data_IF_920782649825
#
_entry.id   IF_920782649825
#
_cell.length_a   1.000
_cell.length_b   1.000
_cell.length_c   1.000
_cell.angle_alpha   90.00
_cell.angle_beta   90.00
_cell.angle_gamma   90.00
#
_symmetry.space_group_name_H-M   'P 1'
#
loop_
_entity.id
_entity.type
_entity.pdbx_description
1 polymer ?
#
# COMPACT_ATOMS: atom_id res chain seq x y z
N UNK A 1 23.03 2.70 27.99
CA UNK A 1 22.63 4.03 27.99
C UNK A 1 23.63 5.01 27.85
N UNK A 2 25.09 5.01 27.72
CA UNK A 2 25.99 6.00 27.45
C UNK A 2 25.99 6.52 25.84
N UNK A 3 25.88 5.54 24.84
CA UNK A 3 25.73 6.22 23.74
C UNK A 3 24.97 6.85 22.75
N UNK A 4 23.54 6.60 23.36
CA UNK A 4 22.55 7.61 23.24
C UNK A 4 22.27 9.20 23.06
N UNK A 5 23.06 9.60 24.47
CA UNK A 5 23.61 10.66 25.34
C UNK A 5 24.23 11.41 24.48
N UNK A 6 25.66 10.48 23.63
CA UNK A 6 26.48 11.29 23.13
C UNK A 6 26.33 11.69 21.98
N UNK A 7 25.31 10.74 21.09
CA UNK A 7 24.88 10.98 19.66
C UNK A 7 23.88 12.22 19.99
N UNK A 8 23.15 12.88 21.05
CA UNK A 8 22.33 13.63 21.45
C UNK A 8 23.07 14.79 21.53
N UNK A 9 24.28 14.87 22.70
CA UNK A 9 25.23 15.66 22.38
C UNK A 9 25.54 15.84 21.56
N UNK A 10 26.54 15.24 20.16
CA UNK A 10 26.88 15.44 19.24
C UNK A 10 26.10 16.20 18.38
N UNK A 11 24.83 15.88 17.74
CA UNK A 11 23.80 16.28 16.50
C UNK A 11 23.30 17.23 17.22
N UNK A 12 23.28 17.53 18.90
CA UNK A 12 22.90 19.01 19.09
C UNK A 12 23.83 19.85 19.31
N UNK A 13 25.14 19.79 19.32
CA UNK A 13 26.43 20.85 19.50
C UNK A 13 26.05 21.03 18.10
N UNK A 14 25.67 20.93 17.12
CA UNK A 14 25.98 21.41 15.86
C UNK A 14 24.53 22.22 15.30
N UNK A 15 23.67 22.25 16.35
CA UNK A 15 22.33 23.25 16.02
C UNK A 15 22.86 24.42 17.55
N UNK A 16 23.57 25.08 17.00
CA UNK A 16 24.17 26.75 17.77
C UNK A 16 23.63 27.03 19.60
N UNK A 17 24.62 26.47 20.79
CA UNK A 17 24.44 27.20 21.68
C UNK A 17 22.97 27.47 22.62
N UNK A 18 22.71 26.67 23.42
CA UNK A 18 22.17 27.66 24.18
C UNK A 18 21.50 26.88 25.55
N UNK A 19 21.93 25.73 26.39
CA UNK A 19 21.08 24.80 27.34
C UNK A 19 20.69 23.73 26.24
N UNK A 20 20.94 22.21 27.10
CA UNK A 20 20.13 21.06 27.20
C UNK A 20 20.59 19.91 28.02
N UNK A 21 20.23 19.37 28.83
CA UNK A 21 20.26 17.97 29.22
C UNK A 21 19.46 17.31 28.90
N UNK A 22 19.56 16.18 28.54
CA UNK A 22 18.45 15.28 28.01
C UNK A 22 18.66 14.11 28.63
N UNK A 23 17.68 13.99 29.59
CA UNK A 23 17.43 12.68 30.30
C UNK A 23 16.01 12.30 29.99
N UNK A 24 16.18 11.25 28.76
CA UNK A 24 15.17 10.29 28.04
C UNK A 24 14.46 9.75 28.91
N UNK A 25 14.36 9.27 29.93
CA UNK A 25 13.74 8.48 30.69
C UNK A 25 12.65 9.33 31.28
N UNK A 26 12.30 10.90 31.04
CA UNK A 26 11.26 11.64 31.45
C UNK A 26 10.55 12.56 30.50
N UNK A 27 9.46 12.30 30.04
CA UNK A 27 8.59 12.90 28.88
C UNK A 27 8.46 14.38 28.57
N UNK A 28 8.82 14.76 30.26
CA UNK A 28 8.91 15.97 30.42
C UNK A 28 9.93 17.41 30.09
N UNK A 29 11.29 16.47 28.99
CA UNK A 29 12.04 17.16 28.56
C UNK A 29 11.77 17.45 26.88
N UNK A 30 11.06 16.96 26.23
CA UNK A 30 10.47 17.18 24.72
C UNK A 30 10.19 18.36 24.85
N UNK A 31 9.59 19.00 26.04
CA UNK A 31 8.43 20.46 25.70
C UNK A 31 9.35 21.41 25.67
N UNK A 32 10.54 21.46 25.25
CA UNK A 32 11.49 22.75 24.99
C UNK A 32 12.00 22.87 23.92
N UNK A 33 11.29 21.01 22.77
CA UNK A 33 11.11 21.28 21.19
C UNK A 33 9.37 21.79 21.03
N UNK A 34 9.76 23.06 20.76
CA UNK A 34 7.81 23.11 20.25
C UNK A 34 6.98 22.39 18.93
N UNK A 35 8.19 21.21 18.53
CA UNK A 35 7.63 20.46 17.70
C UNK A 35 8.44 19.00 17.31
N UNK A 36 9.02 18.79 18.52
CA UNK A 36 9.59 17.31 18.79
C UNK A 36 8.44 15.79 18.68
N UNK A 37 8.45 14.91 18.41
CA UNK A 37 7.45 13.95 18.48
C UNK A 37 8.29 12.46 18.69
N UNK A 38 7.80 11.76 20.13
CA UNK A 38 8.26 10.45 20.72
C UNK A 38 7.36 9.36 20.01
N UNK A 39 7.79 8.27 19.45
CA UNK A 39 6.61 7.55 19.09
C UNK A 39 7.15 6.16 19.40
N UNK A 40 5.91 5.55 20.47
CA UNK A 40 6.46 4.33 21.19
C UNK A 40 5.72 3.37 20.23
N UNK A 41 4.91 3.46 19.90
CA UNK A 41 4.08 2.90 18.49
C UNK A 41 3.34 3.42 17.74
N UNK A 42 4.09 3.30 16.70
CA UNK A 42 3.53 4.01 14.80
C UNK A 42 2.43 3.68 15.13
N UNK A 43 1.88 2.27 15.23
CA UNK A 43 0.28 1.15 14.68
C UNK A 43 -0.48 1.78 15.73
N UNK A 44 -1.35 2.33 15.13
CA UNK A 44 -3.12 2.23 15.81
C UNK A 44 -3.19 0.94 16.02
N UNK A 45 -4.14 0.87 17.55
CA UNK A 45 -4.54 -0.29 17.74
C UNK A 45 -5.44 -1.04 16.90
N UNK A 46 -5.99 -0.14 15.82
CA UNK A 46 -7.11 -0.91 15.02
C UNK A 46 -6.47 -1.55 13.59
N UNK A 47 -4.68 -1.49 13.78
CA UNK A 47 -3.83 -2.01 12.76
C UNK A 47 -4.76 -1.86 11.17
N UNK A 48 -5.19 -0.41 10.87
CA UNK A 48 -5.55 0.39 9.55
C UNK A 48 -4.45 1.07 9.42
N UNK A 49 -3.34 1.35 9.63
CA UNK A 49 -1.71 1.59 9.03
C UNK A 49 -1.86 3.17 8.57
N UNK A 50 -2.57 3.48 9.78
CA UNK A 50 -2.14 4.88 10.34
C UNK A 50 -1.32 5.46 11.12
N UNK A 51 -0.56 6.54 11.23
CA UNK A 51 -0.08 6.72 12.37
C UNK A 51 -1.09 7.01 13.40
N UNK A 52 -0.72 6.92 14.62
CA UNK A 52 -1.66 7.18 15.40
C UNK A 52 -2.10 8.98 15.52
N UNK A 53 -2.65 9.03 15.86
CA UNK A 53 -3.65 10.72 15.93
C UNK A 53 -2.56 11.81 16.14
N UNK A 54 -1.73 11.44 16.88
CA UNK A 54 0.10 11.67 17.70
C UNK A 54 -0.11 12.82 16.57
N UNK A 55 -0.04 12.70 15.46
CA UNK A 55 0.84 13.21 13.99
C UNK A 55 0.23 13.71 12.80
N UNK A 56 -1.31 13.92 13.21
CA UNK A 56 -2.02 14.11 12.33
C UNK A 56 -2.25 15.92 12.40
N UNK A 57 -1.60 15.73 10.56
CA UNK A 57 -1.73 17.49 10.28
C UNK A 57 -0.43 18.14 10.72
N UNK A 58 0.53 17.87 11.10
CA UNK A 58 1.24 18.17 12.12
C UNK A 58 2.93 17.71 11.36
N UNK A 59 3.68 18.68 11.21
CA UNK A 59 4.95 18.90 10.62
C UNK A 59 5.95 18.37 12.15
N UNK A 60 6.84 17.40 12.26
CA UNK A 60 7.94 17.23 13.27
C UNK A 60 9.45 17.62 12.88
N UNK A 61 10.10 18.34 13.72
CA UNK A 61 11.33 18.34 13.20
C UNK A 61 12.08 17.54 14.00
N UNK A 62 11.84 15.98 14.54
CA UNK A 62 12.72 15.53 14.94
C UNK A 62 11.29 14.66 15.22
N UNK A 63 11.76 13.09 14.63
CA UNK A 63 10.82 12.18 14.72
C UNK A 63 11.82 10.73 15.58
N UNK A 64 10.84 10.44 16.83
CA UNK A 64 12.16 9.38 17.32
C UNK A 64 11.24 8.20 17.61
N UNK A 65 11.71 7.08 16.98
CA UNK A 65 10.98 5.50 16.87
C UNK A 65 11.77 4.65 17.80
N UNK A 66 11.30 4.58 19.13
CA UNK A 66 11.56 3.62 20.24
C UNK A 66 11.40 2.40 20.49
N UNK A 67 12.60 1.78 19.93
CA UNK A 67 11.97 -0.16 20.07
C UNK A 67 11.95 -0.55 18.57
N UNK A 68 11.65 -1.66 19.04
CA UNK A 68 11.84 -2.84 17.50
C UNK A 68 10.43 -2.72 16.82
N UNK A 69 9.29 -2.10 17.26
CA UNK A 69 7.90 -2.17 16.85
C UNK A 69 7.72 -1.70 15.04
N UNK A 70 8.54 -1.13 14.94
CA UNK A 70 8.29 -1.26 12.82
C UNK A 70 8.94 -2.24 12.28
N UNK A 71 10.09 -3.00 13.04
CA UNK A 71 10.19 -4.44 12.49
C UNK A 71 9.27 -5.54 12.99
N UNK A 72 8.03 -5.20 13.83
CA UNK A 72 7.19 -6.41 13.87
C UNK A 72 5.99 -6.43 13.03
N UNK A 73 6.11 -5.56 12.04
CA UNK A 73 4.91 -4.97 11.31
C UNK A 73 5.22 -5.33 9.70
N UNK A 74 4.48 -5.98 8.79
CA UNK A 74 4.24 -6.24 7.57
C UNK A 74 4.12 -4.74 7.12
N UNK A 75 3.99 -3.54 7.70
CA UNK A 75 3.69 -2.02 6.92
C UNK A 75 4.63 -1.44 7.27
N UNK A 76 5.94 -1.92 7.58
CA UNK A 76 6.99 -0.89 8.10
C UNK A 76 7.27 0.01 6.89
N UNK A 77 6.86 -0.45 5.52
CA UNK A 77 7.24 0.43 4.44
C UNK A 77 6.49 1.76 4.58
N UNK A 78 4.78 1.44 4.62
CA UNK A 78 4.13 2.32 4.64
C UNK A 78 4.06 3.09 6.12
N UNK A 79 5.16 2.59 7.12
CA UNK A 79 4.84 3.49 8.29
C UNK A 79 5.92 4.22 8.01
N UNK A 80 7.26 3.70 7.50
CA UNK A 80 8.86 5.08 7.05
C UNK A 80 7.78 5.64 6.67
N UNK A 81 7.27 5.70 4.99
CA UNK A 81 6.64 6.94 4.38
C UNK A 81 5.94 7.53 5.14
N UNK A 82 5.32 7.61 5.96
CA UNK A 82 4.40 8.25 6.19
C UNK A 82 5.21 9.54 7.73
N UNK A 83 6.22 8.94 8.08
CA UNK A 83 7.26 9.34 9.54
C UNK A 83 7.60 10.56 8.28
N UNK A 84 8.73 9.56 6.97
CA UNK A 84 9.17 10.67 6.31
C UNK A 84 8.82 11.27 6.11
N UNK A 85 7.41 11.80 5.33
CA UNK A 85 6.77 12.47 4.98
C UNK A 85 6.24 13.30 5.99
N UNK A 86 5.75 13.37 7.61
CA UNK A 86 5.83 14.09 8.86
C UNK A 86 7.13 15.05 9.13
N UNK A 87 7.86 14.54 8.84
CA UNK A 87 9.14 15.12 8.77
C UNK A 87 9.41 16.63 8.43
N UNK A 88 9.63 17.80 8.86
CA UNK A 88 9.61 19.08 8.20
C UNK A 88 11.07 18.82 7.18
N UNK A 89 11.51 19.88 7.08
CA UNK A 89 13.14 19.98 6.06
C UNK A 89 13.72 20.26 7.16
N UNK A 90 14.71 19.53 6.55
CA UNK A 90 16.06 19.55 7.27
C UNK A 90 15.52 18.50 9.05
N UNK A 91 14.62 18.23 9.04
CA UNK A 91 14.23 17.81 10.33
C UNK A 91 14.64 16.09 10.33
N UNK A 92 14.84 15.31 11.30
CA UNK A 92 15.60 13.84 11.47
C UNK A 92 14.34 12.97 12.16
N UNK A 93 15.43 11.80 11.25
CA UNK A 93 14.08 10.49 11.75
C UNK A 93 15.09 9.60 12.39
N UNK A 94 14.99 9.80 13.78
CA UNK A 94 15.90 8.45 14.47
C UNK A 94 14.91 7.27 14.99
N UNK A 95 16.03 6.21 14.57
CA UNK A 95 15.53 4.96 14.51
C UNK A 95 16.16 4.14 15.81
N UNK A 96 15.87 3.85 17.27
CA UNK A 96 16.53 3.34 17.87
C UNK A 96 15.95 2.19 18.39
N UNK A 97 16.63 0.72 17.78
CA UNK A 97 16.68 -0.27 18.15
C UNK A 97 16.32 -0.87 17.06
N UNK A 98 16.58 -0.49 15.64
CA UNK A 98 16.16 -0.81 14.52
C UNK A 98 16.78 -3.16 14.53
N UNK A 99 16.14 -3.60 14.13
CA UNK A 99 16.55 -5.01 13.53
C UNK A 99 15.93 -5.97 12.62
N UNK A 100 17.33 -5.98 11.95
CA UNK A 100 16.71 -7.10 10.41
C UNK A 100 15.52 -8.05 10.92
N UNK A 101 14.92 -7.93 9.68
CA UNK A 101 14.12 -8.95 9.86
C UNK A 101 13.60 -9.63 8.32
N UNK A 102 12.67 -10.41 7.54
CA UNK A 102 12.15 -10.93 6.60
C UNK A 102 11.76 -10.02 5.75
N UNK A 103 11.21 -8.91 6.36
CA UNK A 103 9.95 -7.87 5.32
C UNK A 103 11.03 -6.91 5.26
N UNK A 104 12.17 -6.46 6.12
CA UNK A 104 13.02 -5.01 6.01
C UNK A 104 14.29 -5.51 6.26
N UNK A 105 15.57 -5.35 5.96
CA UNK A 105 16.95 -5.18 6.07
C UNK A 105 17.33 -4.03 6.28
N UNK A 106 18.62 -4.14 7.10
CA UNK A 106 19.32 -3.03 6.67
C UNK A 106 19.15 -1.98 5.41
N UNK A 107 19.88 -3.08 4.93
CA UNK A 107 19.86 -2.33 3.33
C UNK A 107 18.66 -1.64 2.89
N UNK A 108 17.83 -2.44 2.88
CA UNK A 108 16.04 -2.13 2.29
C UNK A 108 15.68 -0.87 2.99
N UNK A 109 16.03 -0.72 4.28
CA UNK A 109 15.86 0.49 5.11
C UNK A 109 15.94 1.79 4.53
N UNK A 110 17.73 1.48 4.14
CA UNK A 110 18.66 2.46 3.21
C UNK A 110 18.15 3.03 2.20
N UNK A 111 18.15 1.73 1.32
CA UNK A 111 17.32 2.60 -0.09
C UNK A 111 15.40 3.22 0.05
N UNK A 112 14.85 2.85 0.89
CA UNK A 112 13.32 3.24 1.08
C UNK A 112 13.87 4.82 1.15
N UNK A 113 14.71 4.54 2.31
CA UNK A 113 14.94 6.39 2.77
C UNK A 113 15.96 7.20 1.15
N UNK A 114 16.99 6.64 1.04
CA UNK A 114 17.21 7.17 -0.61
C UNK A 114 15.89 7.36 -1.60
N UNK A 115 15.23 6.50 -1.97
CA UNK A 115 13.80 6.57 -2.72
C UNK A 115 12.92 7.85 -2.20
N UNK A 116 12.77 7.55 -1.23
CA UNK A 116 11.81 9.13 -0.28
C UNK A 116 11.91 10.16 -0.62
N UNK A 117 13.61 10.59 -0.83
CA UNK A 117 14.15 11.83 -0.51
C UNK A 117 14.76 11.72 -1.79
N UNK A 118 14.68 11.17 -2.82
CA UNK A 118 14.94 11.06 -4.06
C UNK A 118 16.33 11.10 -4.40
N UNK A 119 17.21 10.52 -3.29
CA UNK A 119 18.61 10.03 -3.14
C UNK A 119 19.53 11.86 -2.28
N UNK A 120 18.53 12.28 -1.58
CA UNK A 120 19.00 13.96 -0.80
C UNK A 120 18.85 13.37 0.35
N UNK A 121 18.70 12.38 0.96
CA UNK A 121 18.97 12.29 2.80
C UNK A 121 20.05 12.07 2.70
N UNK A 122 20.26 12.54 3.89
CA UNK A 122 21.77 12.24 4.42
C UNK A 122 21.33 11.08 5.63
N UNK A 123 22.22 9.99 5.67
CA UNK A 123 22.58 9.20 7.01
C UNK A 123 23.63 10.31 8.13
N UNK A 124 23.03 10.65 9.08
CA UNK A 124 23.97 11.63 10.20
C UNK A 124 24.61 10.34 11.25
N UNK A 125 23.88 9.22 11.46
CA UNK A 125 24.49 8.35 12.47
C UNK A 125 24.24 6.73 12.19
N UNK A 126 25.18 5.90 12.30
CA UNK A 126 24.58 4.45 12.50
C UNK A 126 25.76 3.93 13.72
N UNK A 127 25.16 3.25 14.47
CA UNK A 127 26.22 2.42 15.62
C UNK A 127 25.37 1.20 15.29
N UNK A 128 26.02 -0.19 15.36
CA UNK A 128 25.08 -1.16 15.31
C UNK A 128 26.62 -2.16 17.03
N UNK A 129 25.20 -2.06 17.55
CA UNK A 129 25.35 -3.29 18.61
C UNK A 129 24.73 -4.41 18.51
N UNK A 130 25.39 -5.63 18.63
CA UNK A 130 24.82 -6.55 18.38
C UNK A 130 24.34 -6.71 17.30
N UNK A 131 22.85 -7.10 17.20
CA UNK A 131 21.68 -7.22 16.80
C UNK A 131 20.89 -6.16 15.70
N UNK A 132 21.28 -5.15 16.44
CA UNK A 132 20.41 -3.90 16.69
C UNK A 132 21.22 -2.27 15.75
N UNK A 133 20.18 -1.68 15.34
CA UNK A 133 21.14 -0.49 14.77
C UNK A 133 20.25 0.77 15.69
N UNK A 134 20.90 1.58 15.69
CA UNK A 134 20.93 2.98 16.27
C UNK A 134 20.83 3.83 14.37
N UNK A 135 19.96 4.86 14.00
CA UNK A 135 20.36 5.32 12.83
C UNK A 135 19.12 6.63 13.04
N UNK A 136 20.48 7.63 12.49
CA UNK A 136 19.88 8.86 12.12
C UNK A 136 20.00 9.46 10.67
N UNK A 137 18.68 9.65 10.56
CA UNK A 137 18.53 10.31 8.81
C UNK A 137 18.75 11.18 9.34
N UNK A 138 18.79 12.59 8.18
CA UNK A 138 18.22 13.85 7.79
C UNK A 138 17.55 14.26 6.57
N UNK A 139 16.48 14.97 6.56
CA UNK A 139 15.80 15.13 5.58
C UNK A 139 16.16 16.27 5.05
N UNK A 140 16.11 16.01 3.83
CA UNK A 140 17.00 18.00 2.78
C UNK A 140 16.38 19.14 3.27
N UNK A 141 16.85 19.86 2.82
CA UNK A 141 16.30 21.30 3.16
C UNK A 141 14.89 21.29 1.71
N UNK A 142 15.08 21.09 0.67
CA UNK A 142 14.44 20.84 -0.33
C UNK A 142 13.61 19.27 -0.97
N UNK A 143 12.93 19.24 0.12
CA UNK A 143 11.68 17.97 -0.38
C UNK A 143 10.80 18.02 -0.98
N UNK A 144 10.49 17.93 -2.14
CA UNK A 144 8.79 18.14 -2.40
C UNK A 144 7.94 17.29 -1.83
N UNK A 145 6.46 18.06 -1.70
CA UNK A 145 5.90 17.31 -0.35
C UNK A 145 4.97 15.79 -1.49
N UNK A 146 5.80 14.87 -1.06
CA UNK A 146 5.15 13.49 -1.96
C UNK A 146 3.79 12.79 -2.09
N UNK A 147 3.06 13.96 -0.76
CA UNK A 147 1.78 14.04 -0.35
C UNK A 147 1.14 15.24 -0.72
N UNK A 148 1.18 16.06 -2.18
CA UNK A 148 0.78 17.55 -1.89
C UNK A 148 -0.90 17.58 -1.92
N UNK A 149 -1.49 18.67 -1.97
CA UNK A 149 -3.06 18.90 -2.19
C UNK A 149 -3.10 19.15 -1.34
N UNK A 150 -4.58 19.62 -1.22
CA UNK A 150 -5.77 20.42 -0.03
C UNK A 150 -6.66 18.62 -0.23
N UNK A 151 -6.94 18.43 0.83
CA UNK A 151 -7.96 17.62 0.84
C UNK A 151 -9.11 17.67 0.39
N UNK A 152 -9.45 18.99 0.23
CA UNK A 152 -11.27 19.34 -0.34
C UNK A 152 -11.32 20.04 -1.61
N UNK A 153 -10.18 19.55 -2.35
CA UNK A 153 -9.50 19.83 -3.71
C UNK A 153 -9.57 18.30 -4.52
N UNK A 154 -10.34 17.81 -5.70
CA UNK A 154 -10.58 16.89 -6.04
C UNK A 154 -10.60 16.86 -7.56
N UNK A 155 -10.45 16.00 -8.65
CA UNK A 155 -10.44 16.02 -10.12
C UNK A 155 -11.17 14.24 -10.26
N UNK A 156 -12.19 14.20 -10.66
CA UNK A 156 -12.81 12.77 -11.30
C UNK A 156 -12.51 12.33 -11.97
N UNK A 157 -11.91 11.69 -12.93
CA UNK A 157 -11.64 10.57 -13.86
C UNK A 157 -12.38 9.53 -14.51
N UNK A 158 -13.79 10.37 -15.23
CA UNK A 158 -14.69 8.73 -15.24
C UNK A 158 -14.67 8.16 -17.18
N UNK A 159 -14.38 7.11 -16.88
CA UNK A 159 -13.78 6.67 -17.81
C UNK A 159 -15.03 5.71 -18.17
N UNK A 160 -15.49 6.03 -19.93
CA UNK A 160 -16.67 5.06 -20.50
C UNK A 160 -16.42 4.74 -21.96
N UNK A 161 -17.60 3.73 -22.39
CA UNK A 161 -17.86 3.80 -24.02
C UNK A 161 -18.62 4.63 -24.04
N UNK A 162 -19.82 5.15 -23.36
CA UNK A 162 -20.66 6.30 -24.16
C UNK A 162 -22.01 5.14 -23.80
N UNK A 163 -21.72 3.76 -24.08
CA UNK A 163 -23.04 2.99 -24.41
C UNK A 163 -23.96 2.49 -22.18
N UNK A 164 -23.49 3.06 -21.74
CA UNK A 164 -24.19 2.58 -20.00
C UNK A 164 -24.35 3.83 -19.62
N UNK A 165 -25.37 4.83 -20.26
CA UNK A 165 -25.80 6.22 -19.58
C UNK A 165 -26.40 6.15 -18.33
N UNK A 166 -27.13 5.38 -17.60
CA UNK A 166 -27.76 5.53 -16.47
C UNK A 166 -26.43 4.77 -15.85
N UNK A 167 -25.72 4.13 -15.83
CA UNK A 167 -24.38 3.95 -15.29
C UNK A 167 -23.92 4.92 -14.89
N UNK A 168 -23.38 5.79 -16.27
CA UNK A 168 -22.49 7.38 -16.17
C UNK A 168 -23.41 8.15 -14.95
N UNK A 169 -24.81 8.74 -15.36
CA UNK A 169 -25.41 9.25 -14.57
C UNK A 169 -25.54 9.14 -13.19
N UNK A 170 -25.67 7.83 -13.10
CA UNK A 170 -25.25 7.48 -11.17
C UNK A 170 -24.45 7.53 -10.88
N UNK A 171 -22.94 7.73 -11.24
CA UNK A 171 -21.86 7.76 -10.89
C UNK A 171 -21.58 9.16 -10.84
N UNK A 172 -22.03 10.07 -11.66
CA UNK A 172 -21.96 11.12 -11.71
C UNK A 172 -22.82 12.57 -10.29
N UNK A 173 -23.86 11.88 -10.49
CA UNK A 173 -24.78 12.24 -9.34
C UNK A 173 -24.12 11.74 -7.95
N UNK A 174 -23.43 10.46 -7.68
CA UNK A 174 -23.08 10.50 -6.16
C UNK A 174 -21.59 11.08 -6.05
N UNK A 175 -21.31 11.46 -7.15
CA UNK A 175 -19.07 12.52 -6.85
C UNK A 175 -20.39 13.74 -6.71
N UNK A 176 -21.39 14.36 -7.04
CA UNK A 176 -22.15 15.92 -6.69
C UNK A 176 -22.55 15.23 -5.52
N UNK A 177 -23.38 14.76 -4.46
CA UNK A 177 -23.48 14.14 -3.26
C UNK A 177 -22.67 14.04 -2.31
N UNK A 178 -21.47 13.98 -2.23
CA UNK A 178 -20.15 13.96 -1.75
C UNK A 178 -20.46 15.51 -1.45
N UNK A 179 -20.78 16.38 -2.16
CA UNK A 179 -20.51 17.84 -1.75
C UNK A 179 -18.86 18.90 -1.62
N UNK A 180 -18.46 17.68 -2.15
CA UNK A 180 -16.59 18.29 -2.04
C UNK A 180 -16.47 19.70 -2.25
N UNK A 181 -15.55 20.33 -1.61
CA UNK A 181 -15.84 22.32 -1.87
C UNK A 181 -15.46 22.40 -3.59
N UNK A 182 -14.47 21.83 -3.85
CA UNK A 182 -13.29 22.20 -4.81
C UNK A 182 -13.26 20.86 -5.87
N UNK A 183 -14.13 20.72 -7.43
CA UNK A 183 -13.92 19.91 -7.76
C UNK A 183 -14.39 19.89 -8.99
N UNK A 184 -13.86 19.11 -9.74
CA UNK A 184 -14.08 19.09 -11.65
C UNK A 184 -14.79 17.23 -11.69
N UNK A 185 -15.16 16.96 -13.16
CA UNK A 185 -15.23 15.51 -13.28
C UNK A 185 -15.02 15.99 -14.82
N UNK A 186 -13.95 15.18 -15.12
CA UNK A 186 -13.49 14.49 -16.64
C UNK A 186 -13.78 13.47 -17.23
N UNK A 187 -14.83 13.46 -17.59
CA UNK A 187 -15.41 11.92 -18.66
C UNK A 187 -14.54 12.17 -19.88
N UNK A 188 -14.19 10.45 -19.99
CA UNK A 188 -13.13 10.20 -21.52
C UNK A 188 -13.77 9.03 -21.98
N UNK A 189 -14.44 9.41 -23.34
CA UNK A 189 -15.18 8.51 -24.17
C UNK A 189 -15.53 8.82 -25.20
N UNK A 190 -16.80 8.10 -25.63
CA UNK A 190 -17.64 8.32 -26.76
C UNK A 190 -18.85 8.74 -25.95
N UNK A 191 -19.52 9.81 -25.29
CA UNK A 191 -20.45 9.93 -24.48
C UNK A 191 -21.37 11.44 -24.84
N UNK A 192 -22.63 11.01 -25.47
CA UNK A 192 -23.04 12.06 -26.39
C UNK A 192 -23.98 12.05 -26.17
N UNK A 193 -24.47 11.93 -24.63
CA UNK A 193 -25.34 12.44 -23.56
C UNK A 193 -25.88 13.72 -23.25
N UNK A 194 -26.63 13.68 -22.62
CA UNK A 194 -26.68 15.54 -21.79
C UNK A 194 -26.40 14.81 -20.43
N UNK A 195 -25.41 16.62 -19.92
CA UNK A 195 -25.14 16.37 -18.86
C UNK A 195 -26.44 17.19 -18.34
N UNK A 196 -26.57 16.58 -16.83
CA UNK A 196 -27.40 17.53 -16.23
C UNK A 196 -27.32 19.14 -15.57
N UNK A 197 -28.07 20.06 -16.16
CA UNK A 197 -27.68 21.35 -16.34
C UNK A 197 -27.21 21.73 -14.98
N UNK A 198 -27.59 21.17 -13.68
CA UNK A 198 -27.24 21.59 -12.60
C UNK A 198 -25.52 20.96 -12.43
N UNK A 199 -24.82 21.31 -13.13
CA UNK A 199 -23.49 20.63 -12.62
C UNK A 199 -22.61 20.31 -13.90
N UNK A 200 -23.21 20.63 -15.16
CA UNK A 200 -22.54 20.27 -16.10
C UNK A 200 -21.70 21.81 -16.36
N UNK A 201 -21.30 22.73 -15.74
CA UNK A 201 -20.42 23.34 -15.29
C UNK A 201 -18.78 22.90 -14.90
N UNK A 202 -19.03 21.97 -13.72
CA UNK A 202 -17.86 20.75 -13.49
C UNK A 202 -17.75 19.73 -14.30
N UNK A 203 -18.48 19.06 -15.67
CA UNK A 203 -18.13 18.17 -16.38
C UNK A 203 -17.93 18.74 -17.76
N UNK A 204 -16.10 18.09 -17.76
CA UNK A 204 -15.61 18.02 -19.19
C UNK A 204 -15.69 16.95 -19.72
N UNK A 205 -15.86 16.97 -20.74
CA UNK A 205 -16.38 15.92 -21.79
C UNK A 205 -14.92 15.58 -22.58
N UNK A 206 -14.22 14.68 -22.91
CA UNK A 206 -12.81 14.51 -23.70
C UNK A 206 -13.56 13.33 -24.84
N UNK A 207 -13.95 13.47 -25.70
CA UNK A 207 -14.52 12.21 -26.91
C UNK A 207 -12.69 11.60 -26.72
N UNK A 208 -13.00 10.27 -26.97
CA UNK A 208 -11.82 9.12 -27.74
C UNK A 208 -12.61 7.79 -27.74
N UNK A 209 -12.47 7.70 -29.00
CA UNK A 209 -12.69 6.15 -29.61
C UNK A 209 -11.21 5.36 -30.17
N UNK A 210 -10.21 6.14 -29.98
CA UNK A 210 -8.86 5.31 -30.55
C UNK A 210 -8.90 4.11 -30.30
N UNK A 211 -9.01 2.67 -31.32
CA UNK A 211 -8.20 1.42 -30.55
C UNK A 211 -9.71 0.85 -29.44
N UNK A 212 -10.73 1.15 -29.41
CA UNK A 212 -11.67 1.16 -28.76
C UNK A 212 -12.21 -0.62 -28.50
N UNK A 213 -11.53 -1.01 -29.89
CA UNK A 213 -11.82 -2.65 -30.09
C UNK A 213 -11.22 -3.30 -29.00
N UNK A 214 -9.64 -2.89 -28.72
CA UNK A 214 -9.05 -3.47 -27.48
C UNK A 214 -9.26 -2.45 -26.14
N UNK A 215 -10.05 -1.91 -26.45
CA UNK A 215 -10.12 -0.78 -25.19
C UNK A 215 -8.72 -0.19 -24.16
N UNK A 216 -8.61 0.65 -25.16
CA UNK A 216 -7.31 1.45 -24.94
C UNK A 216 -7.42 1.94 -23.89
N UNK A 217 -7.47 1.64 -22.51
CA UNK A 217 -8.22 2.07 -21.07
C UNK A 217 -6.89 3.04 -20.44
N UNK A 218 -5.54 2.82 -20.79
CA UNK A 218 -4.26 3.21 -20.08
C UNK A 218 -4.55 4.38 -20.94
N UNK A 219 -4.77 4.63 -22.31
CA UNK A 219 -4.34 6.37 -22.92
C UNK A 219 -5.63 6.97 -22.45
N UNK A 220 -6.79 6.34 -22.03
CA UNK A 220 -8.25 7.16 -21.45
C UNK A 220 -7.78 7.94 -19.81
N UNK A 221 -7.08 6.83 -19.15
CA UNK A 221 -6.25 7.33 -17.86
C UNK A 221 -5.56 8.27 -17.86
N UNK A 222 -4.59 8.10 -18.82
CA UNK A 222 -3.38 9.46 -19.05
C UNK A 222 -4.47 10.40 -19.53
N UNK A 223 -4.71 10.88 -20.58
CA UNK A 223 -5.59 11.81 -20.55
C UNK A 223 -6.26 12.34 -19.53
N UNK A 224 -7.13 12.06 -18.60
CA UNK A 224 -7.36 12.27 -17.38
C UNK A 224 -6.58 12.98 -16.67
N UNK A 225 -5.52 12.08 -16.35
CA UNK A 225 -4.32 12.59 -15.86
C UNK A 225 -3.91 13.84 -15.98
N UNK A 226 -3.34 14.30 -17.33
CA UNK A 226 -3.37 15.14 -17.74
C UNK A 226 -4.23 16.70 -18.02
N UNK A 227 -5.43 16.24 -17.75
CA UNK A 227 -6.48 16.94 -17.79
C UNK A 227 -6.87 17.39 -16.48
N UNK A 228 -6.74 16.74 -15.41
CA UNK A 228 -7.21 17.47 -13.87
C UNK A 228 -6.41 18.92 -13.52
N UNK A 229 -7.18 19.26 -13.16
CA UNK A 229 -7.16 20.31 -12.44
C UNK A 229 -6.22 20.42 -11.04
N UNK A 230 -6.88 19.67 -10.06
CA UNK A 230 -6.46 19.03 -8.57
C UNK A 230 -5.40 17.90 -8.55
N UNK A 231 -5.16 18.07 -7.57
CA UNK A 231 -3.72 17.39 -7.09
C UNK A 231 -4.60 16.08 -6.31
N UNK A 232 -5.73 15.49 -5.94
CA UNK A 232 -6.10 14.23 -5.47
C UNK A 232 -6.99 14.08 -6.65
N UNK A 233 -6.34 13.02 -7.48
CA UNK A 233 -7.32 12.33 -8.86
C UNK A 233 -8.00 11.09 -8.41
N UNK A 234 -9.13 10.55 -8.51
CA UNK A 234 -9.81 9.29 -8.63
C UNK A 234 -10.21 9.21 -10.07
N UNK A 235 -9.41 8.42 -10.56
CA UNK A 235 -9.48 7.42 -11.99
C UNK A 235 -10.88 6.73 -11.79
N UNK A 236 -11.88 6.35 -12.22
CA UNK A 236 -12.82 5.18 -12.02
C UNK A 236 -13.58 5.15 -13.50
N UNK A 237 -14.05 3.66 -13.33
CA UNK A 237 -14.74 2.89 -14.58
C UNK A 237 -16.56 3.61 -14.53
N UNK A 238 -17.10 4.11 -15.55
CA UNK A 238 -18.45 4.31 -15.44
C UNK A 238 -19.51 3.37 -14.37
N UNK A 239 -18.80 2.13 -14.11
CA UNK A 239 -19.76 1.03 -13.45
C UNK A 239 -19.98 0.96 -11.65
N UNK A 240 -19.12 2.68 -11.09
CA UNK A 240 -18.87 2.78 -9.79
C UNK A 240 -19.69 3.51 -9.27
N UNK A 241 -19.93 3.64 -8.12
CA UNK A 241 -20.82 4.76 -7.38
C UNK A 241 -20.40 4.75 -6.27
N UNK A 242 -19.93 5.93 -5.58
CA UNK A 242 -19.45 6.57 -3.94
C UNK A 242 -20.31 6.25 -3.37
N UNK A 243 -20.22 6.11 -2.68
CA UNK A 243 -20.97 5.54 -1.34
C UNK A 243 -20.96 6.80 -0.71
N UNK A 244 -22.21 7.53 -0.31
CA UNK A 244 -22.87 8.81 0.46
C UNK A 244 -21.57 9.00 1.63
N UNK A 245 -20.72 8.36 2.27
CA UNK A 245 -19.57 8.58 3.53
C UNK A 245 -18.24 8.35 2.50
N UNK A 246 -18.40 8.05 1.48
CA UNK A 246 -16.95 8.41 0.34
C UNK A 246 -16.29 9.58 1.15
N UNK A 247 -16.69 10.49 0.85
CA UNK A 247 -15.52 12.14 0.68
C UNK A 247 -15.42 12.12 2.14
N UNK A 248 -16.39 11.71 3.45
CA UNK A 248 -16.32 12.10 4.77
C UNK A 248 -14.92 11.34 5.31
N UNK A 249 -15.22 9.25 4.86
CA UNK A 249 -14.02 8.66 5.05
C UNK A 249 -12.53 9.31 4.10
N UNK A 250 -12.33 9.66 3.22
CA UNK A 250 -11.15 10.49 2.89
C UNK A 250 -10.64 11.47 3.68
N UNK A 251 -11.84 12.55 3.99
CA UNK A 251 -11.18 13.54 4.97
C UNK A 251 -10.81 12.74 6.73
N UNK A 252 -11.28 11.60 6.76
CA UNK A 252 -11.05 10.61 7.82
C UNK A 252 -9.78 10.01 7.76
N UNK A 253 -9.55 9.58 6.42
CA UNK A 253 -7.96 9.52 6.18
C UNK A 253 -6.92 9.79 6.47
N UNK A 254 -7.38 11.40 5.78
CA UNK A 254 -6.42 12.34 5.39
C UNK A 254 -5.76 12.28 4.12
N UNK A 255 -4.68 13.17 3.76
CA UNK A 255 -4.27 13.51 2.71
C UNK A 255 -3.42 13.28 2.00
N UNK A 256 -2.94 12.30 3.20
CA UNK A 256 -1.24 12.19 3.27
C UNK A 256 -0.86 10.44 2.30
N UNK A 257 -1.25 10.87 1.26
CA UNK A 257 -1.32 8.92 0.37
C UNK A 257 -0.36 9.75 -1.07
N UNK A 258 0.34 8.35 -1.57
CA UNK A 258 0.56 8.10 -2.98
C UNK A 258 -0.30 7.79 -4.31
N UNK A 259 -1.00 6.59 -3.53
CA UNK A 259 -2.00 5.66 -4.40
C UNK A 259 -2.92 5.15 -3.58
N UNK A 260 -4.15 4.91 -3.41
CA UNK A 260 -4.66 4.75 -2.85
C UNK A 260 -5.95 4.01 -3.49
N UNK A 261 -6.74 2.96 -2.70
CA UNK A 261 -8.02 2.11 -2.97
C UNK A 261 -8.93 2.43 -2.20
N UNK A 262 -9.77 2.06 -2.12
CA UNK A 262 -10.94 1.93 -0.72
C UNK A 262 -11.73 0.94 -1.15
N UNK A 263 -12.87 0.42 -0.04
CA UNK A 263 -13.49 -0.91 0.01
C UNK A 263 -14.29 -0.52 -1.30
N UNK A 264 -14.52 -1.83 -1.86
CA UNK A 264 -15.45 -1.77 -3.02
C UNK A 264 -16.59 -3.15 -2.91
N UNK A 265 -17.54 -3.36 -3.00
CA UNK A 265 -18.85 -3.75 -2.80
C UNK A 265 -19.91 -3.56 -3.99
N UNK A 266 -20.50 -4.90 -4.11
CA UNK A 266 -22.05 -4.79 -4.80
C UNK A 266 -23.19 -4.17 -3.80
N UNK A 267 -24.28 -4.22 -4.51
CA UNK A 267 -25.28 -3.36 -3.42
C UNK A 267 -25.45 -4.76 -2.69
N UNK A 268 -25.54 -5.63 -2.69
CA UNK A 268 -25.71 -6.98 -1.93
C UNK A 268 -24.65 -6.96 -0.85
N UNK A 269 -23.60 -6.31 -0.78
CA UNK A 269 -22.37 -6.14 0.13
C UNK A 269 -21.39 -7.42 -0.11
N UNK A 270 -21.70 -7.78 -1.11
CA UNK A 270 -20.61 -9.20 -1.82
C UNK A 270 -19.42 -7.90 -2.07
N UNK A 271 -18.33 -8.12 -1.59
CA UNK A 271 -16.44 -7.99 -1.47
C UNK A 271 -16.45 -7.84 -2.84
N UNK A 272 -16.29 -6.91 -3.84
CA UNK A 272 -15.22 -7.54 -4.95
C UNK A 272 -13.13 -6.92 -4.76
N UNK A 273 -13.23 -7.02 -5.91
CA UNK A 273 -11.79 -6.80 -6.32
C UNK A 273 -11.07 -6.19 -5.31
N UNK A 274 -11.22 -5.31 -4.23
CA UNK A 274 -10.74 -4.13 -3.64
C UNK A 274 -9.24 -3.72 -2.86
N UNK A 275 -8.84 -4.91 -2.69
CA UNK A 275 -7.53 -5.02 -1.59
C UNK A 275 -7.00 -6.47 -2.34
N UNK A 276 -5.75 -6.66 -3.48
CA UNK A 276 -5.20 -7.76 -3.61
C UNK A 276 -4.44 -7.99 -3.88
N UNK A 277 -3.90 -9.06 -3.76
CA UNK A 277 -2.18 -9.62 -3.84
C UNK A 277 -1.93 -10.56 -5.27
N UNK A 278 -1.02 -10.21 -5.90
CA UNK A 278 -0.45 -11.62 -6.63
C UNK A 278 0.55 -12.47 -5.97
N UNK A 279 1.39 -13.24 -6.89
CA UNK A 279 3.13 -13.87 -6.30
C UNK A 279 3.60 -13.80 -7.70
N UNK A 280 3.60 -13.15 -8.54
CA UNK A 280 4.36 -12.68 -9.20
C UNK A 280 3.73 -11.95 -10.25
N UNK A 281 4.76 -10.42 -9.90
CA UNK A 281 4.91 -9.32 -11.08
C UNK A 281 5.37 -9.43 -12.47
N UNK A 282 5.53 -10.23 -12.91
CA UNK A 282 6.30 -10.33 -14.56
C UNK A 282 5.23 -11.48 -15.27
N UNK A 283 4.66 -12.23 -14.58
CA UNK A 283 3.51 -13.30 -15.42
C UNK A 283 2.55 -13.60 -14.72
N UNK A 284 1.48 -14.14 -15.61
CA UNK A 284 0.21 -14.27 -15.31
C UNK A 284 -0.14 -14.75 -14.05
N UNK A 285 -0.60 -13.96 -13.16
CA UNK A 285 -1.04 -14.69 -11.52
C UNK A 285 -2.55 -14.75 -11.40
N UNK A 286 -2.48 -15.53 -10.45
CA UNK A 286 -4.05 -15.56 -10.12
C UNK A 286 -3.78 -14.69 -8.28
N UNK A 287 -5.14 -13.60 -8.80
CA UNK A 287 -4.77 -13.01 -7.59
C UNK A 287 -5.67 -13.21 -6.64
N UNK A 288 -5.38 -12.73 -5.57
CA UNK A 288 -6.18 -13.25 -4.09
C UNK A 288 -6.33 -12.03 -3.38
N UNK A 289 -7.97 -12.47 -2.75
CA UNK A 289 -8.17 -11.49 -1.71
C UNK A 289 -7.11 -11.09 -0.48
N UNK A 290 -6.98 -10.01 -0.20
CA UNK A 290 -6.23 -9.95 1.01
C UNK A 290 -7.05 -9.39 2.55
N UNK A 291 -6.97 -9.62 3.94
CA UNK A 291 -7.59 -9.04 4.65
C UNK A 291 -7.16 -8.01 4.66
N UNK A 292 -8.19 -6.63 4.72
CA UNK A 292 -7.72 -5.51 5.06
C UNK A 292 -7.00 -4.91 5.93
N UNK A 293 -6.40 -5.55 7.03
CA UNK A 293 -5.34 -5.31 7.73
C UNK A 293 -4.25 -6.08 7.70
N UNK A 294 -4.07 -6.78 6.14
CA UNK A 294 -2.71 -7.57 5.77
C UNK A 294 -2.23 -6.97 4.93
N UNK A 295 -0.88 -6.82 4.67
CA UNK A 295 0.02 -6.28 3.77
C UNK A 295 1.21 -7.03 3.29
N UNK A 296 1.45 -6.99 1.67
CA UNK A 296 2.16 -7.49 0.88
C UNK A 296 3.04 -6.61 -0.10
N UNK A 297 3.90 -6.50 -0.55
CA UNK A 297 4.85 -6.02 -1.27
C UNK A 297 4.14 -6.43 -2.71
N UNK A 298 3.69 -6.85 -3.22
CA UNK A 298 2.82 -7.37 -4.22
C UNK A 298 1.01 -7.30 -4.69
N UNK A 299 0.42 -6.63 -3.46
CA UNK A 299 -0.55 -5.75 -3.33
C UNK A 299 -0.44 -5.14 -5.12
N UNK A 300 -1.40 -4.95 -5.31
CA UNK A 300 -1.91 -4.30 -6.21
C UNK A 300 -3.26 -3.51 -6.41
N UNK A 301 -3.53 -1.84 -7.38
CA UNK A 301 -4.73 -1.58 -7.52
C UNK A 301 -5.13 -1.76 -8.11
N UNK A 302 -6.63 -2.38 -7.89
CA UNK A 302 -7.58 -3.12 -9.11
C UNK A 302 -7.86 -1.11 -10.29
N UNK A 303 -7.97 -2.21 -11.23
CA UNK A 303 -7.95 -0.87 -12.23
C UNK A 303 -8.94 0.10 -12.12
N UNK A 304 -9.97 -0.78 -12.09
CA UNK A 304 -11.57 -0.64 -12.01
C UNK A 304 -12.09 1.26 -11.30
N UNK A 305 -11.29 1.39 -9.75
CA UNK A 305 -10.91 2.50 -9.21
C UNK A 305 -9.51 2.37 -8.65
N UNK A 306 -9.08 3.98 -8.94
CA UNK A 306 -7.67 4.66 -8.50
C UNK A 306 -7.76 5.55 -7.84
N UNK A 307 -6.98 5.49 -6.53
CA UNK A 307 -6.94 7.31 -6.07
C UNK A 307 -5.58 7.22 -6.09
N UNK A 308 -5.19 8.56 -7.28
CA UNK A 308 -3.72 8.35 -6.88
C UNK A 308 -3.34 10.31 -7.22
N UNK A 309 -2.51 10.62 -6.41
CA UNK A 309 -1.97 12.32 -6.93
C UNK A 309 -1.60 12.52 -8.33
N UNK A 310 -2.10 13.42 -8.95
CA UNK A 310 -1.86 14.04 -10.04
C UNK A 310 -0.34 14.21 -10.69
N UNK A 311 0.48 14.33 -9.38
CA UNK A 311 1.85 14.82 -9.81
C UNK A 311 2.63 13.48 -10.17
N UNK A 312 1.93 12.29 -9.51
CA UNK A 312 2.74 11.16 -9.74
C UNK A 312 1.90 10.43 -10.50
N UNK A 313 1.02 10.33 -11.53
CA UNK A 313 0.26 10.06 -12.42
C UNK A 313 0.91 10.85 -13.62
N UNK A 314 1.39 11.99 -13.93
CA UNK A 314 1.94 12.62 -14.86
C UNK A 314 3.67 12.56 -14.66
N UNK A 315 4.19 12.06 -13.34
CA UNK A 315 5.30 11.38 -13.61
C UNK A 315 5.38 9.87 -13.75
N UNK A 316 4.20 9.28 -13.52
CA UNK A 316 4.54 7.77 -13.89
C UNK A 316 3.63 7.22 -14.53
N UNK A 317 2.98 7.64 -15.68
CA UNK A 317 1.86 7.14 -16.42
C UNK A 317 1.40 6.14 -16.46
N UNK A 318 0.22 5.60 -16.86
CA UNK A 318 -0.34 4.15 -17.38
C UNK A 318 0.60 3.93 -18.68
N UNK A 319 1.24 2.54 -18.65
CA UNK A 319 2.10 2.43 -19.64
C UNK A 319 0.89 2.06 -20.99
N UNK A 320 0.82 3.20 -21.89
CA UNK A 320 -0.15 2.94 -23.13
C UNK A 320 -0.22 1.90 -24.00
N UNK A 321 1.36 1.02 -23.63
CA UNK A 321 1.25 -0.54 -24.41
C UNK A 321 0.09 -1.55 -23.85
N UNK A 322 -0.37 -1.02 -22.70
CA UNK A 322 -1.19 -2.29 -22.17
C UNK A 322 -2.47 -1.85 -22.42
N UNK A 323 -3.28 -2.75 -22.59
CA UNK A 323 -5.13 -2.92 -23.38
C UNK A 323 -5.60 -2.97 -21.97
N UNK A 324 -6.74 -2.95 -22.03
CA UNK A 324 -8.19 -3.49 -21.25
C UNK A 324 -7.60 -4.66 -20.94
N UNK A 325 -7.99 -5.41 -19.62
CA UNK A 325 -7.69 -7.18 -19.22
C UNK A 325 -5.77 -7.39 -19.56
N UNK A 326 -4.88 -6.64 -19.84
CA UNK A 326 -3.42 -6.57 -19.76
C UNK A 326 -3.00 -6.19 -18.37
N UNK A 327 -3.13 -6.33 -17.16
CA UNK A 327 -2.87 -6.68 -15.87
C UNK A 327 -1.73 -5.22 -15.88
N UNK A 328 -2.91 -4.24 -16.68
CA UNK A 328 -2.02 -2.05 -16.53
C UNK A 328 -2.18 -1.84 -15.00
N UNK A 329 -2.95 -2.55 -14.40
CA UNK A 329 -2.84 -1.85 -13.19
C UNK A 329 -1.74 -2.76 -12.01
N UNK A 330 -1.65 -3.80 -11.67
CA UNK A 330 -0.67 -4.61 -11.83
C UNK A 330 0.78 -3.91 -12.16
N UNK A 331 0.86 -3.69 -13.39
CA UNK A 331 1.87 -3.23 -13.74
C UNK A 331 1.95 -1.86 -13.17
N UNK A 332 1.74 -0.79 -12.99
CA UNK A 332 1.37 0.29 -12.60
C UNK A 332 1.77 -0.01 -11.00
N UNK A 333 1.07 -0.47 -10.19
CA UNK A 333 1.04 -0.33 -9.03
C UNK A 333 2.66 -0.87 -8.52
N UNK A 334 3.14 -1.61 -9.13
CA UNK A 334 4.30 -2.32 -8.83
C UNK A 334 5.47 -1.59 -9.43
N UNK A 335 5.72 -1.03 -10.39
CA UNK A 335 6.62 0.64 -10.99
C UNK A 335 6.54 1.35 -9.88
N UNK A 336 5.33 1.74 -9.56
CA UNK A 336 5.25 2.95 -7.84
C UNK A 336 5.79 2.17 -7.13
N UNK A 337 5.77 0.89 -7.06
CA UNK A 337 6.35 0.47 -5.60
C UNK A 337 7.56 0.72 -6.03
N UNK A 338 8.41 0.29 -6.96
CA UNK A 338 10.03 0.57 -7.04
C UNK A 338 10.25 2.14 -7.10
N UNK A 339 9.52 2.98 -7.08
CA UNK A 339 10.20 4.40 -7.15
C UNK A 339 9.80 4.81 -5.46
N UNK A 340 9.40 3.92 -4.72
CA UNK A 340 9.20 4.24 -3.35
C UNK A 340 7.50 4.76 -2.83
N UNK A 341 6.83 4.98 -4.19
CA UNK A 341 4.96 5.02 -3.89
C UNK A 341 4.31 4.08 -3.62
N UNK A 342 4.16 3.64 -2.34
CA UNK A 342 3.24 2.55 -1.45
C UNK A 342 1.75 2.87 -1.80
N UNK A 343 1.25 1.57 -2.58
CA UNK A 343 -0.50 0.99 -2.47
C UNK A 343 -1.14 1.41 -0.98
N UNK A 344 -1.85 1.74 -0.58
CA UNK A 344 -2.67 2.04 0.94
C UNK A 344 -4.14 1.75 0.56
N UNK A 345 -4.74 1.22 1.51
CA UNK A 345 -6.47 0.52 1.94
C UNK A 345 -6.83 1.95 1.99
N UNK A 346 -8.03 2.88 2.05
CA UNK A 346 -8.61 3.57 2.75
C UNK A 346 -9.86 2.53 3.51
N UNK A 347 -10.06 2.14 4.57
CA UNK A 347 -10.87 1.73 4.98
C UNK A 347 -12.32 2.20 5.20
N UNK A 348 -12.01 3.87 5.38
CA UNK A 348 -13.07 4.41 5.85
C UNK A 348 -14.52 4.66 4.11
N UNK A 349 -13.33 5.16 3.18
CA UNK A 349 -14.45 5.18 2.06
C UNK A 349 -14.65 3.96 1.46
N UNK A 350 -15.94 3.76 0.75
CA UNK A 350 -16.03 2.86 0.24
C UNK A 350 -16.91 2.95 -1.67
N UNK A 351 -16.73 2.05 -2.52
CA UNK A 351 -17.77 2.66 -3.52
C UNK A 351 -18.50 1.41 -3.75
N UNK A 352 -19.40 1.37 -4.69
CA UNK A 352 -20.44 0.36 -5.33
C UNK A 352 -20.32 0.49 -6.68
N UNK A 353 -20.38 -1.28 -6.75
CA UNK A 353 -19.67 -1.56 -8.29
C UNK A 353 -21.27 -2.25 -8.71
N UNK A 354 -22.04 -1.15 -9.30
CA UNK A 354 -23.03 -1.57 -10.59
C UNK A 354 -22.59 -3.07 -11.25
N UNK A 355 -23.70 -3.80 -11.70
CA UNK A 355 -23.54 -4.79 -12.33
C UNK A 355 -24.84 -5.17 -13.01
N UNK A 356 -24.54 -5.50 -14.28
CA UNK A 356 -25.64 -5.93 -15.28
C UNK A 356 -26.72 -7.28 -14.62
N UNK A 357 -27.42 -7.28 -14.30
CA UNK A 357 -28.01 -8.64 -14.37
C UNK A 357 -27.57 -10.12 -15.30
N UNK A 358 -27.03 -11.02 -14.66
CA UNK A 358 -26.56 -12.12 -14.80
C UNK A 358 -25.43 -12.58 -15.56
N UNK A 359 -24.44 -12.03 -14.56
CA UNK A 359 -22.98 -12.26 -14.78
C UNK A 359 -22.08 -12.51 -13.34
N UNK A 360 -21.89 -13.52 -12.52
CA UNK A 360 -21.17 -13.72 -11.53
C UNK A 360 -19.42 -13.54 -12.07
N UNK A 361 -19.26 -13.64 -13.11
CA UNK A 361 -18.12 -13.40 -13.17
C UNK A 361 -17.00 -12.08 -13.16
N UNK A 362 -16.84 -11.87 -11.74
CA UNK A 362 -16.05 -10.84 -11.01
C UNK A 362 -14.96 -11.07 -11.28
N UNK A 363 -14.45 -12.24 -11.53
CA UNK A 363 -13.18 -12.86 -11.84
C UNK A 363 -12.39 -12.35 -13.76
N UNK A 364 -13.42 -11.82 -14.38
CA UNK A 364 -12.96 -11.97 -15.40
C UNK A 364 -11.76 -10.92 -16.04
N UNK A 365 -10.76 -10.88 -14.68
CA UNK A 365 -9.99 -9.53 -15.00
C UNK A 365 -8.49 -9.90 -15.36
N UNK A 366 -8.28 -11.12 -16.20
CA UNK A 366 -6.89 -11.46 -17.42
C UNK A 366 -7.94 -11.97 -18.56
N UNK A 367 -7.58 -11.86 -19.59
CA UNK A 367 -7.69 -12.84 -21.18
C UNK A 367 -7.87 -14.13 -20.27
N UNK A 368 -8.38 -14.90 -20.88
CA UNK A 368 -8.10 -16.53 -20.64
C UNK A 368 -7.05 -16.68 -21.24
N UNK A 369 -6.74 -17.41 -21.07
CA UNK A 369 -4.94 -17.99 -20.71
C UNK A 369 -5.20 -18.08 -22.61
N UNK A 370 -4.46 -18.02 -23.66
CA UNK A 370 -3.88 -18.52 -24.74
C UNK A 370 -2.92 -19.39 -23.99
N UNK A 371 -3.34 -20.72 -24.31
CA UNK A 371 -2.38 -22.30 -23.89
C UNK A 371 -0.59 -21.15 -23.72
N UNK A 372 -0.28 -21.19 -22.17
CA UNK A 372 0.88 -20.99 -22.34
C UNK A 372 1.83 -22.24 -22.82
N UNK A 373 2.66 -22.38 -23.85
CA UNK A 373 3.29 -24.33 -24.36
C UNK A 373 3.76 -24.25 -23.14
N UNK A 374 3.23 -26.07 -22.29
CA UNK A 374 4.42 -26.10 -21.68
C UNK A 374 5.89 -25.93 -21.97
N UNK A 375 6.43 -25.11 -21.48
CA UNK A 375 8.10 -24.84 -21.25
C UNK A 375 8.93 -25.89 -20.68
N UNK A 376 9.28 -27.03 -21.98
CA UNK A 376 9.93 -27.63 -21.08
C UNK A 376 11.07 -27.54 -20.59
N UNK A 377 10.90 -27.77 -19.03
CA UNK A 377 12.25 -27.43 -18.06
C UNK A 377 13.24 -27.70 -18.12
N UNK A 378 13.39 -28.61 -19.09
CA UNK A 378 14.93 -28.87 -19.86
C UNK A 378 15.00 -27.54 -20.87
N UNK A 379 14.53 -26.55 -21.68
CA UNK A 379 14.67 -25.86 -22.35
C UNK A 379 15.02 -24.50 -21.78
N UNK A 380 15.25 -24.28 -20.38
CA UNK A 380 16.24 -23.40 -19.96
C UNK A 380 17.45 -23.04 -20.07
N UNK A 381 17.42 -22.34 -21.31
CA UNK A 381 18.84 -21.92 -21.25
C UNK A 381 19.11 -20.99 -20.34
N UNK A 382 19.75 -21.76 -18.96
CA UNK A 382 20.58 -21.13 -18.03
C UNK A 382 22.07 -20.02 -18.85
N UNK A 383 21.70 -18.92 -18.58
CA UNK A 383 23.03 -18.23 -18.89
C UNK A 383 24.11 -19.14 -18.55
N UNK A 384 25.22 -19.81 -19.12
CA UNK A 384 26.16 -20.43 -18.86
C UNK A 384 26.85 -19.44 -17.38
N UNK A 385 26.62 -19.88 -16.22
CA UNK A 385 27.18 -19.07 -15.40
C UNK A 385 28.90 -18.44 -15.86
N UNK A 386 28.83 -17.34 -15.25
CA UNK A 386 30.78 -17.00 -15.82
C UNK A 386 31.45 -17.20 -15.07
N UNK A 387 32.12 -18.59 -15.99
CA UNK A 387 33.34 -18.98 -15.84
C UNK A 387 34.33 -17.94 -15.14
N UNK A 388 34.28 -18.09 -14.06
CA UNK A 388 35.55 -17.06 -13.20
C UNK A 388 35.18 -16.10 -12.77
N UNK A 389 34.73 -16.33 -11.38
CA UNK A 389 34.86 -15.51 -9.94
C UNK A 389 34.64 -16.31 -9.07
N UNK A 390 35.87 -16.68 -8.68
CA UNK A 390 35.80 -17.34 -7.10
C UNK A 390 35.38 -18.43 -6.55
N UNK A 391 35.49 -19.87 -6.88
CA UNK A 391 35.49 -20.89 -5.99
C UNK A 391 36.65 -20.64 -4.78
N UNK A 392 35.45 -20.31 -3.58
CA UNK A 392 36.36 -20.17 -1.84
C UNK A 392 35.40 -19.96 -1.29
N UNK A 393 33.55 -20.46 -1.15
CA UNK A 393 33.08 -20.18 -0.30
C UNK A 393 32.03 -21.02 -0.34
N UNK A 394 32.21 -22.35 -0.81
CA UNK A 394 30.63 -23.26 -1.03
C UNK A 394 31.64 -24.96 -0.75
N UNK A 395 32.66 -25.28 0.58
CA UNK A 395 32.28 -26.80 0.77
C UNK A 395 32.74 -26.25 2.53
N UNK A 396 31.54 -26.47 2.80
CA UNK A 396 31.45 -27.08 3.91
C UNK A 396 30.35 -27.13 4.46
N UNK A 397 29.80 -28.21 5.63
CA UNK A 397 28.47 -27.67 6.75
C UNK A 397 26.97 -27.82 6.19
N UNK A 398 26.49 -28.59 5.34
CA UNK A 398 25.59 -29.37 5.85
C UNK A 398 25.61 -30.45 6.52
N UNK A 399 24.36 -29.98 7.69
CA UNK A 399 23.89 -30.70 8.54
C UNK A 399 23.22 -30.36 9.64
N UNK A 400 23.86 -29.33 10.38
CA UNK A 400 23.03 -29.05 11.65
C UNK A 400 21.60 -27.82 11.66
N UNK A 401 21.78 -27.10 10.07
CA UNK A 401 20.80 -26.45 9.88
C UNK A 401 19.16 -27.05 9.78
N UNK A 402 19.49 -28.43 9.27
CA UNK A 402 18.16 -28.99 8.75
C UNK A 402 17.66 -30.01 9.98
N UNK A 403 18.39 -29.65 11.38
CA UNK A 403 17.74 -30.66 11.94
C UNK A 403 17.35 -29.05 13.47
N UNK A 404 17.72 -28.01 12.97
CA UNK A 404 17.42 -26.96 13.58
C UNK A 404 15.76 -26.85 13.16
N UNK A 405 15.89 -26.78 11.83
CA UNK A 405 14.73 -26.35 10.83
C UNK A 405 13.29 -27.13 11.18
N UNK A 406 13.79 -28.74 11.59
CA UNK A 406 12.88 -29.34 11.84
C UNK A 406 12.65 -29.83 13.22
N UNK A 407 13.24 -29.17 14.04
CA UNK A 407 13.00 -28.96 15.33
C UNK A 407 11.84 -27.90 15.66
N UNK A 408 12.33 -26.75 14.92
CA UNK A 408 11.10 -25.89 15.25
C UNK A 408 9.79 -25.89 14.43
N UNK A 409 9.63 -26.65 13.19
CA UNK A 409 8.88 -26.85 12.29
C UNK A 409 8.04 -28.03 13.62
N UNK A 410 8.88 -29.27 13.90
CA UNK A 410 8.12 -29.51 14.78
C UNK A 410 7.16 -29.12 16.53
N UNK A 411 7.81 -27.97 17.27
CA UNK A 411 7.59 -27.45 17.86
C UNK A 411 6.12 -26.40 17.78
N UNK A 412 6.08 -26.18 16.28
CA UNK A 412 4.94 -25.22 16.11
C UNK A 412 4.06 -26.14 15.63
N UNK A 413 3.82 -27.20 15.04
CA UNK A 413 3.19 -28.19 14.43
C UNK A 413 2.32 -28.66 15.82
N UNK A 414 3.54 -28.99 17.16
CA UNK A 414 2.84 -29.40 18.37
C UNK A 414 2.04 -28.76 18.89
N UNK A 415 2.47 -27.85 19.01
CA UNK A 415 2.03 -25.92 19.54
C UNK A 415 0.51 -25.76 18.79
N UNK A 416 0.80 -26.02 17.77
CA UNK A 416 -0.54 -25.55 16.93
C UNK A 416 -1.67 -26.77 17.42
N UNK A 417 -1.34 -28.12 17.07
CA UNK A 417 -2.04 -29.41 17.65
C UNK A 417 -2.95 -29.05 18.91
N UNK A 418 -1.99 -28.66 19.96
CA UNK A 418 -2.31 -28.70 21.71
C UNK A 418 -3.59 -27.23 21.43
N UNK A 419 -3.25 -26.00 20.84
CA UNK A 419 -4.18 -25.12 20.51
C UNK A 419 -5.75 -25.75 19.75
N UNK A 420 -5.73 -26.01 18.98
CA UNK A 420 -6.67 -26.88 18.08
C UNK A 420 -7.27 -27.49 18.97
N UNK A 421 -7.01 -28.78 20.00
CA UNK A 421 -6.92 -29.36 20.44
C UNK A 421 -7.85 -28.66 22.20
N UNK A 422 -7.38 -27.63 22.48
CA UNK A 422 -7.97 -26.78 23.59
C UNK A 422 -8.95 -25.62 22.97
N UNK A 423 -9.67 -26.02 21.48
CA UNK A 423 -10.18 -25.10 20.72
C UNK A 423 -12.17 -25.74 21.02
N UNK A 424 -13.12 -25.31 21.38
CA UNK A 424 -14.04 -25.45 21.25
C UNK A 424 -14.92 -26.18 20.15
N UNK A 425 -14.43 -26.15 19.27
CA UNK A 425 -14.51 -26.71 17.97
C UNK A 425 -14.21 -27.70 17.44
N UNK A 426 -13.00 -28.50 17.92
CA UNK A 426 -12.54 -29.90 18.53
C UNK A 426 -12.93 -30.53 19.18
N UNK A 427 -13.19 -30.21 20.61
CA UNK A 427 -14.19 -30.70 21.36
C UNK A 427 -15.46 -31.40 20.60
N UNK A 428 -16.11 -30.25 20.26
CA UNK A 428 -17.23 -30.72 19.62
C UNK A 428 -16.83 -31.75 18.55
N UNK A 429 -15.99 -31.31 17.69
CA UNK A 429 -15.32 -32.52 16.65
C UNK A 429 -15.46 -33.78 17.40
N UNK A 430 -14.53 -33.97 18.45
CA UNK A 430 -14.47 -35.36 18.96
C UNK A 430 -16.08 -35.85 19.48
N UNK A 431 -16.77 -35.08 20.06
CA UNK A 431 -18.05 -35.80 20.82
C UNK A 431 -18.53 -35.94 19.63
N UNK A 432 -18.60 -35.52 17.79
CA UNK A 432 -19.74 -35.73 17.52
C UNK A 432 -19.06 -36.90 16.76
N UNK A 433 -17.73 -37.06 16.43
CA UNK A 433 -17.33 -38.29 16.27
C UNK A 433 -17.90 -40.02 17.05
N UNK A 434 -17.33 -39.43 18.30
CA UNK A 434 -18.11 -40.51 19.07
C UNK A 434 -19.63 -40.81 19.25
N UNK A 435 -20.00 -39.82 19.32
CA UNK A 435 -21.90 -39.82 18.48
C UNK A 435 -21.94 -41.22 17.03
N UNK A 436 -21.34 -40.64 16.49
CA UNK A 436 -21.36 -41.43 15.34
C UNK A 436 -20.68 -42.65 15.34
N UNK A 437 -20.08 -43.05 15.79
CA UNK A 437 -19.26 -44.52 16.47
C UNK A 437 -19.95 -45.33 17.18
N UNK A 438 -20.71 -44.78 18.40
CA UNK A 438 -21.96 -44.86 19.27
C UNK A 438 -23.13 -45.50 18.09
N UNK A 439 -23.63 -44.86 17.50
CA UNK A 439 -24.87 -44.97 16.47
C UNK A 439 -24.57 -45.55 14.90
N UNK A 440 -23.06 -46.16 15.07
CA UNK A 440 -22.84 -47.25 14.26
C UNK A 440 -22.51 -46.79 13.16
N UNK A 441 -22.55 -45.66 12.82
CA UNK A 441 -22.09 -45.22 11.66
C UNK A 441 -20.42 -44.83 11.19
N UNK A 442 -20.40 -45.19 9.91
CA UNK A 442 -18.94 -45.28 9.78
C UNK A 442 -18.70 -43.80 9.52
N UNK A 443 -17.57 -43.31 10.31
CA UNK A 443 -16.96 -41.58 10.22
C UNK A 443 -15.48 -42.22 9.33
N UNK A 444 -15.37 -41.43 8.28
CA UNK A 444 -14.10 -41.10 7.88
C UNK A 444 -13.52 -39.58 8.44
N UNK A 445 -12.41 -40.13 8.93
CA UNK A 445 -11.29 -39.12 10.27
C UNK A 445 -10.91 -38.07 9.74
#
# INVERSE_FOLDING_TARGET
>A
MKNINQLIEKYSLELNRGSLYLDCSQEKYLANYQNAVVIHNPISQTNLFILNDTLKNRYANLIFLKGHEINRSKFSLVILDELWNKLSPKGYLVLNEFVENRNLSIYGLKSLIYDFSAGTAELCYENRSENTYELVFRKPEQDEPRHAGKIDAWSFGVITQGKRKEFVEKLLDSIIEQKIPEFEIILVGDYIHQINDEYVDKVKIIPFSQQDDKGWITKKKNIIAQNAKYENLLVVHDRFILDKNFYSGMCRYGNSFSILTCKQEMYDGWRTPDWVSINNSHAWATPAFMEYEDYSPLVYCNGGLTIIKKTIALQHPWNEMLFWNQAEDVELTHRLFRHGYFLRLNPYSKAIVLHQNNVRNLYGGFEPFIQIAEVNPNQFIYADEPKGLAQNAYLSNSEPHKFYSLKTELIQAKSMITAMESSKFWKLRKAWVKLKQALGLKGTE
#
